data_IF_157874249481
#
_entry.id   IF_157874249481
#
_cell.length_a   1.000
_cell.length_b   1.000
_cell.length_c   1.000
_cell.angle_alpha   90.00
_cell.angle_beta   90.00
_cell.angle_gamma   90.00
#
_symmetry.space_group_name_H-M   'P 1'
#
loop_
_entity.id
_entity.type
_entity.pdbx_description
1 polymer ?
#
# COMPACT_ATOMS: atom_id res chain seq x y z
N UNK A 1 -30.09 -3.82 -8.98
CA UNK A 1 -28.81 -4.11 -9.77
C UNK A 1 -28.15 -4.53 -8.42
N UNK A 2 -27.76 -5.48 -8.33
CA UNK A 2 -26.32 -5.57 -7.21
C UNK A 2 -25.38 -5.28 -8.32
N UNK A 3 -24.40 -4.61 -8.53
CA UNK A 3 -23.17 -4.10 -9.09
C UNK A 3 -22.09 -4.99 -8.18
N UNK A 4 -21.52 -6.35 -8.58
CA UNK A 4 -20.03 -6.88 -7.84
C UNK A 4 -19.51 -6.02 -8.51
N UNK A 5 -18.79 -5.16 -7.36
CA UNK A 5 -17.20 -4.93 -7.43
C UNK A 5 -16.25 -5.90 -7.61
N UNK A 6 -14.97 -5.64 -8.55
CA UNK A 6 -14.02 -6.53 -7.64
C UNK A 6 -12.86 -6.00 -6.96
N UNK A 7 -13.02 -4.59 -6.90
CA UNK A 7 -11.79 -4.44 -5.75
C UNK A 7 -12.73 -3.31 -5.02
N UNK A 8 -11.97 -2.52 -3.91
CA UNK A 8 -12.29 -0.99 -2.87
C UNK A 8 -11.38 -0.91 -2.74
N UNK A 9 -10.97 0.83 -3.00
CA UNK A 9 -10.01 1.46 -2.26
C UNK A 9 -10.47 2.61 -1.76
N UNK A 10 -9.96 2.43 -0.32
CA UNK A 10 -10.76 3.36 1.00
C UNK A 10 -9.63 4.40 1.30
N UNK A 11 -10.01 5.52 0.41
CA UNK A 11 -8.81 6.64 0.80
C UNK A 11 -9.37 7.26 1.79
N UNK A 12 -8.38 7.79 2.62
CA UNK A 12 -8.42 8.83 3.24
C UNK A 12 -6.77 9.39 3.88
N UNK A 13 -7.31 10.57 4.56
CA UNK A 13 -5.75 11.13 5.48
C UNK A 13 -6.24 11.75 6.91
N UNK A 14 -5.51 11.27 7.97
CA UNK A 14 -5.63 11.19 9.27
C UNK A 14 -4.25 12.00 9.79
N UNK A 15 -4.45 13.09 10.26
CA UNK A 15 -2.73 13.65 10.57
C UNK A 15 -3.10 13.98 11.66
N UNK A 16 -2.22 13.51 12.69
CA UNK A 16 -1.72 13.57 14.17
C UNK A 16 -2.29 15.12 14.86
N UNK A 17 -3.44 15.24 15.69
CA UNK A 17 -3.16 16.37 16.68
C UNK A 17 -2.86 15.99 17.62
N UNK A 18 -3.01 17.09 18.65
CA UNK A 18 -2.70 16.81 19.80
C UNK A 18 -3.04 16.05 20.86
N UNK A 19 -4.17 14.93 20.74
CA UNK A 19 -4.60 14.39 21.72
C UNK A 19 -4.50 12.95 20.48
N UNK A 20 -4.57 11.62 22.14
CA UNK A 20 -4.44 10.42 21.00
C UNK A 20 -5.54 9.73 20.24
N UNK A 21 -6.98 10.27 20.04
CA UNK A 21 -7.40 10.48 18.77
C UNK A 21 -6.94 10.03 17.36
N UNK A 22 -5.80 10.59 17.30
CA UNK A 22 -5.43 10.12 15.99
C UNK A 22 -4.45 8.18 15.88
N UNK A 23 -4.29 7.63 17.07
CA UNK A 23 -3.77 6.70 17.25
C UNK A 23 -5.32 5.41 17.00
N UNK A 24 -6.10 6.32 17.79
CA UNK A 24 -7.09 4.92 18.31
C UNK A 24 -8.50 5.06 16.49
N UNK A 25 -8.18 6.08 16.05
CA UNK A 25 -8.90 6.41 14.95
C UNK A 25 -8.42 5.40 13.63
N UNK A 26 -7.14 5.51 13.41
CA UNK A 26 -5.99 4.92 12.68
C UNK A 26 -6.37 3.61 13.14
N UNK A 27 -5.96 3.04 14.19
CA UNK A 27 -5.89 1.62 14.48
C UNK A 27 -7.64 1.03 14.17
N UNK A 28 -8.85 1.47 14.29
CA UNK A 28 -10.10 1.20 14.56
C UNK A 28 -10.60 1.14 12.82
N UNK A 29 -9.67 2.66 11.96
CA UNK A 29 -9.82 2.13 9.96
C UNK A 29 -9.51 1.21 9.84
N UNK A 30 -7.75 0.94 10.45
CA UNK A 30 -6.93 0.21 9.77
C UNK A 30 -8.18 -1.78 10.18
N UNK A 31 -8.49 -2.29 10.81
CA UNK A 31 -8.69 -3.08 11.45
C UNK A 31 -10.15 -3.25 10.71
N UNK A 32 -11.15 -1.96 10.55
CA UNK A 32 -11.98 -2.12 9.79
C UNK A 32 -12.14 -3.05 8.67
N UNK A 33 -11.36 -2.17 7.30
CA UNK A 33 -10.89 -2.41 6.39
C UNK A 33 -10.51 -3.53 6.24
N UNK A 34 -9.49 -3.98 6.92
CA UNK A 34 -9.19 -5.48 6.89
C UNK A 34 -10.01 -7.11 7.54
N UNK A 35 -10.80 -6.16 8.85
CA UNK A 35 -12.48 -6.93 8.42
C UNK A 35 -13.40 -7.20 7.26
N UNK A 36 -13.72 -5.89 6.29
CA UNK A 36 -14.19 -6.20 5.29
C UNK A 36 -13.58 -6.90 4.65
N UNK A 37 -12.46 -6.44 4.30
CA UNK A 37 -11.45 -7.64 3.05
C UNK A 37 -12.15 -9.42 3.70
N UNK A 38 -11.45 -10.12 5.17
CA UNK A 38 -12.29 -10.98 5.59
C UNK A 38 -13.19 -11.54 5.04
N UNK A 39 -14.54 -10.62 5.51
CA UNK A 39 -15.65 -10.96 6.02
C UNK A 39 -16.39 -11.05 4.13
N UNK A 40 -15.98 -10.22 3.17
CA UNK A 40 -16.43 -10.12 2.18
C UNK A 40 -15.88 -10.82 0.97
N UNK A 41 -14.52 -11.31 1.34
CA UNK A 41 -13.50 -11.50 0.20
C UNK A 41 -13.25 -11.01 -0.86
N UNK A 42 -14.00 -9.91 -1.26
CA UNK A 42 -13.43 -8.61 -1.79
C UNK A 42 -12.06 -7.69 -1.57
N UNK A 43 -10.91 -7.97 -2.64
CA UNK A 43 -10.21 -7.09 -2.29
C UNK A 43 -10.33 -5.44 -1.87
N UNK A 44 -10.11 -5.07 -1.08
CA UNK A 44 -10.11 -3.76 0.13
C UNK A 44 -8.92 -2.96 0.13
N UNK A 45 -8.35 -2.15 -0.49
CA UNK A 45 -6.85 -1.51 -0.39
C UNK A 45 -7.18 -0.53 0.41
N UNK A 46 -5.85 -0.95 1.31
CA UNK A 46 -5.92 0.44 2.59
C UNK A 46 -5.00 1.79 2.50
N UNK A 47 -6.16 2.95 1.73
CA UNK A 47 -5.64 3.88 1.32
C UNK A 47 -5.49 5.37 2.13
N UNK A 48 -5.26 4.67 3.24
CA UNK A 48 -5.59 5.74 3.97
C UNK A 48 -4.01 6.27 4.62
N UNK A 49 -3.60 7.56 4.27
CA UNK A 49 -2.71 8.54 4.62
C UNK A 49 -2.45 8.29 6.15
N UNK A 50 -1.46 8.37 6.93
CA UNK A 50 -1.26 8.22 8.37
C UNK A 50 -0.16 8.78 8.88
N UNK A 51 -0.22 9.94 8.90
CA UNK A 51 0.75 11.47 8.47
C UNK A 51 0.82 11.97 10.16
N UNK A 52 2.15 12.71 10.24
CA UNK A 52 2.57 13.50 11.61
C UNK A 52 1.84 14.48 10.70
N UNK A 53 2.31 15.35 10.00
CA UNK A 53 2.08 16.69 9.56
C UNK A 53 1.51 16.65 7.97
N UNK A 54 1.42 18.03 7.32
CA UNK A 54 1.07 17.95 6.01
C UNK A 54 2.06 17.82 5.10
N UNK A 55 2.86 18.07 5.66
CA UNK A 55 4.39 17.74 4.83
C UNK A 55 4.25 16.47 4.24
N UNK A 56 4.26 15.40 5.17
CA UNK A 56 4.06 14.15 5.16
C UNK A 56 3.13 13.69 4.01
N UNK A 57 2.08 14.37 4.27
CA UNK A 57 0.87 14.51 3.06
C UNK A 57 1.24 14.61 1.43
N UNK A 58 1.57 15.71 1.71
CA UNK A 58 2.00 16.42 0.13
C UNK A 58 2.80 15.25 -0.10
N UNK A 59 4.47 14.87 0.28
CA UNK A 59 5.14 13.99 -0.04
C UNK A 59 4.53 12.48 -0.95
N UNK A 60 3.61 11.83 0.41
CA UNK A 60 2.96 10.64 -0.33
C UNK A 60 1.55 10.56 -0.97
N UNK A 61 1.05 12.01 -1.63
CA UNK A 61 -0.04 12.03 -2.64
C UNK A 61 0.28 12.64 -3.95
N UNK A 62 1.57 13.42 -3.77
CA UNK A 62 2.31 14.15 -5.21
C UNK A 62 4.34 13.42 -5.63
N UNK A 63 4.08 12.95 -6.85
CA UNK A 63 5.50 13.10 -7.46
C UNK A 63 6.62 14.14 -7.47
N UNK A 64 5.86 15.26 -6.97
CA UNK A 64 7.09 16.59 -6.85
C UNK A 64 7.58 16.33 -5.74
N UNK A 65 8.89 17.00 -6.20
CA UNK A 65 9.76 17.56 -4.80
C UNK A 65 10.54 15.97 -4.29
N UNK A 66 10.70 15.51 -4.58
CA UNK A 66 11.17 13.96 -4.36
C UNK A 66 9.91 13.33 -3.22
N UNK A 67 8.38 13.59 -3.36
CA UNK A 67 7.43 12.67 -3.18
C UNK A 67 7.10 11.25 -3.99
N UNK A 68 6.29 10.67 -3.26
CA UNK A 68 5.86 9.38 -4.19
C UNK A 68 4.20 9.45 -4.11
N UNK A 69 3.32 9.35 -5.02
CA UNK A 69 2.27 9.30 -5.14
C UNK A 69 1.35 8.02 -4.93
N UNK A 70 1.35 7.53 -3.34
CA UNK A 70 0.96 5.63 -2.94
C UNK A 70 -0.52 5.65 -3.77
N UNK A 71 -1.27 6.78 -4.23
CA UNK A 71 -2.42 6.58 -5.34
C UNK A 71 -2.40 5.74 -6.07
N UNK A 72 -0.91 5.97 -6.98
CA UNK A 72 -0.66 5.21 -8.44
C UNK A 72 -0.72 3.60 -7.66
N UNK A 73 0.21 3.41 -6.54
CA UNK A 73 0.49 2.01 -6.06
C UNK A 73 -0.82 1.30 -5.45
N UNK A 74 -1.95 1.68 -4.85
CA UNK A 74 -3.13 1.51 -4.33
C UNK A 74 -4.28 1.39 -5.70
N UNK A 75 -3.70 2.09 -7.13
CA UNK A 75 -4.45 1.63 -7.77
C UNK A 75 -3.97 0.42 -8.54
N UNK A 76 -2.59 0.22 -9.02
CA UNK A 76 -2.39 -1.36 -9.18
C UNK A 76 -2.43 -2.29 -8.17
N UNK A 77 -2.52 -2.25 -6.87
CA UNK A 77 -2.70 -3.21 -5.89
C UNK A 77 -3.92 -3.57 -5.98
N UNK A 78 -4.94 -2.37 -6.34
CA UNK A 78 -6.88 -3.35 -6.80
C UNK A 78 -6.68 -4.16 -7.89
N UNK A 79 -6.08 -3.71 -9.22
CA UNK A 79 -5.96 -4.38 -9.99
C UNK A 79 -5.69 -5.72 -9.39
N UNK A 80 -4.84 -6.06 -9.58
CA UNK A 80 -3.81 -7.01 -9.05
C UNK A 80 -4.32 -8.25 -7.98
N UNK A 81 -4.68 -7.54 -7.19
CA UNK A 81 -5.58 -8.43 -6.14
C UNK A 81 -7.22 -8.82 -6.72
N UNK A 82 -7.79 -7.92 -7.92
CA UNK A 82 -9.09 -8.07 -8.46
C UNK A 82 -8.53 -9.29 -9.37
N UNK A 83 -7.43 -9.21 -9.80
CA UNK A 83 -7.13 -10.09 -10.94
C UNK A 83 -6.90 -11.62 -10.26
N UNK A 84 -6.32 -11.63 -9.29
CA UNK A 84 -5.87 -12.84 -8.09
C UNK A 84 -6.86 -13.53 -7.76
N UNK A 85 -8.05 -12.72 -7.33
CA UNK A 85 -8.99 -13.43 -6.69
C UNK A 85 -10.39 -14.17 -8.04
N UNK A 86 -9.94 -12.77 -9.13
CA UNK A 86 -10.80 -14.17 -10.47
C UNK A 86 -10.33 -15.15 -10.70
N UNK A 87 -8.93 -15.57 -10.65
CA UNK A 87 -8.29 -16.72 -10.64
C UNK A 87 -8.73 -17.85 -9.75
N UNK A 88 -8.29 -17.31 -8.63
CA UNK A 88 -8.70 -18.04 -7.62
C UNK A 88 -10.06 -18.65 -7.57
N UNK A 89 -10.61 -17.94 -7.59
CA UNK A 89 -12.14 -18.25 -7.86
C UNK A 89 -12.69 -19.38 -8.89
N UNK A 90 -12.06 -19.25 -9.95
CA UNK A 90 -12.24 -19.68 -10.64
C UNK A 90 -13.28 -19.14 -11.78
N UNK A 91 -12.80 -18.01 -12.39
CA UNK A 91 -13.02 -17.53 -13.54
C UNK A 91 -14.37 -18.25 -14.26
N UNK A 92 -15.24 -18.98 -14.06
CA UNK A 92 -16.28 -19.33 -15.28
C UNK A 92 -15.66 -19.89 -16.58
N UNK A 93 -14.53 -20.37 -17.11
CA UNK A 93 -14.32 -20.96 -18.36
C UNK A 93 -13.35 -22.04 -17.76
N UNK A 94 -13.19 -22.99 -18.03
CA UNK A 94 -12.20 -24.01 -17.81
C UNK A 94 -10.74 -23.54 -18.48
N UNK A 95 -9.73 -23.27 -17.66
CA UNK A 95 -8.16 -22.40 -18.52
C UNK A 95 -7.43 -22.73 -17.29
N UNK A 96 -6.41 -23.88 -17.00
CA UNK A 96 -5.79 -24.23 -16.07
C UNK A 96 -4.74 -22.50 -15.48
N UNK A 97 -5.13 -21.52 -15.05
CA UNK A 97 -4.64 -20.59 -14.97
C UNK A 97 -2.83 -20.61 -14.53
N UNK A 98 -2.20 -20.07 -15.22
CA UNK A 98 -0.56 -20.32 -15.43
C UNK A 98 -0.54 -19.16 -14.16
N UNK A 99 0.08 -19.68 -13.20
CA UNK A 99 0.38 -18.63 -11.96
C UNK A 99 1.84 -18.71 -12.51
N UNK A 100 2.22 -18.79 -12.97
CA UNK A 100 3.41 -18.13 -13.97
C UNK A 100 3.68 -17.09 -14.60
N UNK A 101 2.75 -16.41 -14.94
CA UNK A 101 2.66 -14.90 -15.36
C UNK A 101 2.44 -13.80 -14.42
N UNK A 102 2.43 -13.97 -13.47
CA UNK A 102 2.08 -13.52 -12.53
C UNK A 102 3.79 -12.92 -11.85
N UNK A 103 4.81 -12.44 -12.41
CA UNK A 103 6.00 -12.04 -12.00
C UNK A 103 5.48 -10.64 -10.57
N UNK A 104 6.18 -10.89 -9.57
CA UNK A 104 5.97 -9.70 -8.65
C UNK A 104 6.38 -8.50 -9.00
N UNK A 105 5.29 -7.30 -9.48
CA UNK A 105 5.72 -6.28 -9.52
C UNK A 105 6.86 -6.06 -7.86
N UNK A 106 8.45 -6.05 -8.26
CA UNK A 106 9.27 -5.44 -7.30
C UNK A 106 8.28 -4.16 -6.57
N UNK A 107 8.09 -4.70 -4.99
CA UNK A 107 8.07 -3.38 -4.30
C UNK A 107 9.07 -3.27 -4.09
N UNK A 108 9.46 -1.87 -4.78
CA UNK A 108 11.51 -1.24 -4.26
C UNK A 108 11.22 -0.63 -2.99
N UNK A 109 11.34 -1.61 -2.27
CA UNK A 109 12.07 -1.19 -0.85
C UNK A 109 12.81 0.05 -1.23
N UNK A 110 12.54 1.40 -0.67
CA UNK A 110 13.41 2.33 -1.06
C UNK A 110 14.69 1.92 0.35
N UNK A 111 15.42 1.02 0.21
CA UNK A 111 16.76 1.04 1.35
C UNK A 111 18.21 1.60 0.49
N UNK A 112 17.53 2.63 0.60
CA UNK A 112 19.54 3.58 0.57
C UNK A 112 20.08 2.95 1.86
N UNK A 113 21.40 1.57 0.84
CA UNK A 113 22.22 1.45 2.07
C UNK A 113 23.12 3.01 1.10
N UNK A 114 23.26 3.77 2.57
CA UNK A 114 24.34 4.82 2.73
C UNK A 114 25.73 3.67 2.88
N UNK A 115 25.98 3.58 2.10
CA UNK A 115 27.51 3.35 2.14
C UNK A 115 28.49 4.15 3.44
N UNK A 116 28.49 4.29 3.98
CA UNK A 116 29.77 4.44 4.88
C UNK A 116 31.28 4.28 4.46
N UNK A 117 31.74 4.85 3.31
CA UNK A 117 33.36 4.52 3.40
C UNK A 117 33.89 5.35 4.48
N UNK A 118 34.99 3.99 4.64
CA UNK A 118 35.76 4.42 6.25
C UNK A 118 36.83 5.24 5.94
N UNK A 119 36.93 6.41 6.66
CA UNK A 119 38.18 7.01 6.79
C UNK A 119 39.16 6.12 7.39
N UNK A 120 40.62 5.27 6.74
CA UNK A 120 41.57 4.91 7.54
C UNK A 120 42.04 6.43 7.99
N UNK A 121 42.31 6.67 9.24
CA UNK A 121 43.22 7.67 10.02
C UNK A 121 44.64 6.96 10.14
N UNK A 122 45.77 6.89 9.47
CA UNK A 122 47.11 6.55 9.69
C UNK A 122 47.52 6.93 11.10
N UNK A 123 48.00 5.84 11.95
CA UNK A 123 48.59 6.37 13.08
C UNK A 123 50.36 7.02 12.59
N UNK A 124 50.74 8.01 13.27
CA UNK A 124 52.28 8.25 13.30
C UNK A 124 52.50 8.85 14.33
N UNK A 125 53.19 8.50 15.10
CA UNK A 125 53.79 8.97 16.69
C UNK A 125 53.14 9.03 17.80
#
# INVERSE_FOLDING_TARGET
MSGTVDAIICCGVLIKGDTFHFEYISDAVAKGIMNINLSTMTPVVYGVLNCLDEAQVKKRCSNEDGGHNHGEDWGKTAVEMALMRKEATGGASGGKGNLKKLAPMGFASGDGEKKVEGEKKASGF
#
